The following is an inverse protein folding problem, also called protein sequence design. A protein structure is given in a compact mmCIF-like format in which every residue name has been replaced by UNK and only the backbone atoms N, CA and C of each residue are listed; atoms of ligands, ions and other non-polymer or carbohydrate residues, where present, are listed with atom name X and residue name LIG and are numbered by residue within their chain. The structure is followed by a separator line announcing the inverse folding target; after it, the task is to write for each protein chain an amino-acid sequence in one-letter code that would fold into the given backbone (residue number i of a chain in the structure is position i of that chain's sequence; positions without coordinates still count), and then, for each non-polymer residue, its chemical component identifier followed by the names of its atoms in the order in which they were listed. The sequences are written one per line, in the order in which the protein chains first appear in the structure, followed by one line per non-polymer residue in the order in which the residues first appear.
data_IF_791628044002
#
_entry.id   IF_791628044002
#
_cell.length_a   1.000
_cell.length_b   1.000
_cell.length_c   1.000
_cell.angle_alpha   90.00
_cell.angle_beta   90.00
_cell.angle_gamma   90.00
#
_symmetry.space_group_name_H-M   'P 1'
#
loop_
_entity.id
_entity.type
_entity.pdbx_description
1 polymer ?
#
# COMPACT_ATOMS: atom_id res chain seq x y z
N UNK A 1 -14.14 -58.64 2.15
CA UNK A 1 -14.07 -57.18 0.79
C UNK A 1 -14.18 -56.17 1.92
N UNK A 2 -13.05 -55.55 2.41
CA UNK A 2 -13.00 -54.12 3.29
C UNK A 2 -13.72 -52.97 2.46
N UNK A 3 -14.36 -52.18 3.39
CA UNK A 3 -14.48 -51.37 2.31
C UNK A 3 -13.26 -50.25 2.25
N UNK A 4 -12.95 -49.57 1.44
CA UNK A 4 -12.12 -49.07 0.89
C UNK A 4 -12.51 -46.93 1.77
N UNK A 5 -11.87 -47.23 2.99
CA UNK A 5 -11.86 -45.60 2.97
C UNK A 5 -11.53 -44.50 2.47
N UNK A 6 -12.68 -43.65 2.39
CA UNK A 6 -12.58 -42.41 1.22
C UNK A 6 -11.78 -40.81 1.58
N UNK A 7 -11.38 -41.28 2.79
CA UNK A 7 -10.46 -40.05 3.72
C UNK A 7 -9.35 -40.51 3.03
N UNK A 8 -8.45 -41.12 2.58
CA UNK A 8 -7.15 -41.80 2.38
C UNK A 8 -6.61 -40.95 0.84
N UNK A 9 -7.92 -40.52 -0.21
CA UNK A 9 -7.55 -40.27 -1.35
C UNK A 9 -7.31 -38.43 -1.17
N UNK A 10 -7.92 -37.95 -0.12
CA UNK A 10 -8.01 -36.06 -0.27
C UNK A 10 -6.80 -35.52 0.69
N UNK A 11 -5.88 -36.74 1.35
CA UNK A 11 -4.37 -36.18 1.80
C UNK A 11 -3.61 -36.25 0.71
N UNK A 12 -3.51 -36.96 -0.23
CA UNK A 12 -2.39 -37.49 -1.57
C UNK A 12 -2.39 -36.16 -2.20
N UNK A 13 -3.61 -35.44 -2.42
CA UNK A 13 -3.81 -34.35 -3.26
C UNK A 13 -3.41 -32.97 -3.01
N UNK A 14 -3.80 -32.95 -1.78
CA UNK A 14 -3.09 -31.53 -0.69
C UNK A 14 -1.58 -31.71 -0.60
N UNK A 15 -1.19 -32.41 -0.28
CA UNK A 15 0.33 -32.96 -0.24
C UNK A 15 1.31 -32.60 -1.46
N UNK A 16 0.70 -32.80 -2.82
CA UNK A 16 1.35 -32.89 -4.03
C UNK A 16 1.29 -31.43 -4.51
N UNK A 17 0.48 -30.95 -4.51
CA UNK A 17 0.07 -29.52 -4.94
C UNK A 17 0.54 -27.96 -4.27
N UNK A 18 1.13 -28.36 -2.82
CA UNK A 18 2.05 -27.34 -2.30
C UNK A 18 3.49 -27.42 -3.08
N UNK A 19 3.83 -28.40 -3.52
CA UNK A 19 4.78 -28.65 -3.93
C UNK A 19 5.12 -28.38 -5.52
N UNK A 20 3.83 -27.97 -6.31
CA UNK A 20 4.36 -27.73 -7.92
C UNK A 20 4.13 -26.05 -7.42
N UNK A 21 3.64 -25.43 -6.58
CA UNK A 21 3.99 -23.90 -6.49
C UNK A 21 5.41 -23.35 -6.37
N UNK A 22 6.10 -24.68 -5.25
CA UNK A 22 7.24 -23.67 -4.76
C UNK A 22 8.12 -24.60 -6.52
N UNK A 23 7.98 -25.44 -6.68
CA UNK A 23 8.89 -25.91 -8.25
C UNK A 23 8.44 -25.00 -9.17
N UNK A 24 7.59 -24.03 -9.90
CA UNK A 24 7.29 -23.43 -10.46
C UNK A 24 8.03 -22.14 -9.98
N UNK A 25 8.29 -21.46 -9.03
CA UNK A 25 8.56 -20.40 -8.42
C UNK A 25 10.30 -20.44 -8.83
N UNK A 26 10.63 -21.61 -8.75
CA UNK A 26 12.12 -21.95 -8.73
C UNK A 26 12.10 -22.00 -10.34
N UNK A 27 11.51 -22.52 -11.38
CA UNK A 27 12.07 -22.19 -12.53
C UNK A 27 11.39 -21.36 -12.75
N UNK A 28 10.28 -20.37 -12.92
CA UNK A 28 10.27 -19.02 -13.23
C UNK A 28 11.69 -18.25 -12.68
N UNK A 29 12.35 -18.29 -11.76
CA UNK A 29 13.22 -17.92 -11.00
C UNK A 29 14.72 -18.01 -12.36
N UNK A 30 14.81 -19.37 -12.61
CA UNK A 30 15.92 -19.74 -13.87
C UNK A 30 15.17 -18.35 -15.20
N UNK A 31 14.53 -18.94 -15.69
CA UNK A 31 13.50 -18.02 -16.51
C UNK A 31 14.12 -16.73 -17.13
N UNK A 32 13.96 -16.15 -15.42
CA UNK A 32 14.05 -15.21 -15.19
C UNK A 32 15.58 -14.80 -15.64
N UNK A 33 16.20 -15.21 -14.90
CA UNK A 33 17.84 -15.05 -15.19
C UNK A 33 18.57 -15.30 -16.38
N UNK A 34 17.75 -16.52 -17.22
CA UNK A 34 18.54 -16.64 -18.70
C UNK A 34 17.92 -15.40 -19.80
N UNK A 35 16.67 -15.04 -19.27
CA UNK A 35 16.14 -13.81 -19.91
C UNK A 35 17.05 -12.35 -19.30
N UNK A 36 17.84 -12.61 -18.55
CA UNK A 36 18.60 -11.09 -18.41
C UNK A 36 19.93 -11.72 -18.74
N UNK A 37 20.56 -12.75 -19.04
CA UNK A 37 21.33 -13.38 -19.57
C UNK A 37 21.40 -12.79 -21.47
N UNK A 38 20.56 -13.01 -21.76
CA UNK A 38 19.80 -12.71 -23.42
C UNK A 38 19.62 -11.34 -23.57
N UNK A 39 19.81 -10.79 -23.03
CA UNK A 39 20.00 -8.57 -22.80
C UNK A 39 18.16 -8.53 -23.05
N UNK A 40 17.33 -8.98 -21.95
CA UNK A 40 15.97 -8.87 -21.98
C UNK A 40 16.45 -7.65 -20.71
N UNK A 41 15.68 -6.51 -21.01
CA UNK A 41 15.65 -5.76 -19.74
C UNK A 41 14.97 -5.79 -18.41
N UNK A 42 15.57 -5.49 -17.05
CA UNK A 42 15.44 -5.67 -16.01
C UNK A 42 13.52 -6.21 -15.29
N UNK A 43 12.97 -4.71 -16.12
CA UNK A 43 11.58 -4.40 -15.50
C UNK A 43 10.61 -5.68 -15.82
N UNK A 44 11.32 -6.13 -17.69
CA UNK A 44 10.37 -6.93 -17.87
C UNK A 44 11.05 -8.43 -17.38
N UNK A 45 12.15 -9.20 -17.04
CA UNK A 45 12.45 -9.79 -16.40
C UNK A 45 11.60 -10.12 -15.12
N UNK A 46 11.85 -8.88 -14.34
CA UNK A 46 11.05 -8.70 -12.80
C UNK A 46 9.15 -9.14 -13.07
N UNK A 47 8.95 -8.87 -14.39
CA UNK A 47 7.47 -9.23 -14.43
C UNK A 47 7.10 -11.06 -14.13
N UNK A 48 7.88 -11.92 -14.88
CA UNK A 48 7.96 -13.14 -13.67
C UNK A 48 8.21 -13.69 -12.55
N UNK A 49 8.74 -12.77 -11.91
CA UNK A 49 8.93 -13.07 -10.65
C UNK A 49 7.57 -12.28 -9.70
N UNK A 50 7.15 -11.41 -10.47
CA UNK A 50 5.63 -11.03 -9.57
C UNK A 50 4.50 -11.87 -8.79
N UNK A 51 4.31 -12.41 -9.22
CA UNK A 51 3.43 -13.89 -8.91
C UNK A 51 3.67 -14.41 -7.44
N UNK A 52 5.06 -14.35 -6.95
CA UNK A 52 5.47 -15.20 -6.39
C UNK A 52 6.02 -14.09 -4.96
N UNK A 53 5.72 -13.10 -5.43
CA UNK A 53 6.46 -11.67 -4.41
C UNK A 53 4.94 -10.93 -3.82
N UNK A 54 5.63 -10.94 -2.61
CA UNK A 54 4.49 -10.18 -1.56
C UNK A 54 5.11 -8.52 -1.97
N UNK A 55 3.86 -7.78 -2.14
CA UNK A 55 4.00 -6.04 -2.22
C UNK A 55 3.51 -5.58 -1.26
N UNK A 56 4.37 -4.49 -0.83
CA UNK A 56 4.31 -3.47 0.19
C UNK A 56 3.41 -2.21 -0.92
N UNK A 57 2.48 -2.09 -0.38
CA UNK A 57 1.09 -0.93 -0.20
C UNK A 57 0.78 0.15 0.63
N UNK A 58 0.85 1.39 0.17
CA UNK A 58 0.09 1.89 1.01
C UNK A 58 -1.87 2.09 0.78
N UNK A 59 -2.29 2.27 1.69
CA UNK A 59 -4.09 2.42 1.24
C UNK A 59 -5.19 3.40 2.07
N UNK A 60 -5.06 4.10 1.76
CA UNK A 60 -6.37 5.18 2.37
C UNK A 60 -7.65 5.01 1.87
N UNK A 61 -8.87 4.97 2.78
CA UNK A 61 -10.00 4.88 2.38
C UNK A 61 -10.50 5.06 3.32
N UNK A 62 -12.02 5.69 3.04
CA UNK A 62 -13.10 6.10 3.92
C UNK A 62 -13.98 4.97 4.16
N UNK A 63 -14.39 4.09 3.31
CA UNK A 63 -15.09 2.67 2.94
C UNK A 63 -14.13 1.78 2.97
N UNK A 64 -14.26 0.83 3.82
CA UNK A 64 -13.83 -0.39 3.96
C UNK A 64 -14.60 -1.76 3.80
N UNK A 65 -16.23 -1.94 4.07
CA UNK A 65 -16.79 -2.70 4.19
C UNK A 65 -17.28 -3.52 2.93
N UNK A 66 -17.15 -3.08 1.80
CA UNK A 66 -16.33 -3.91 0.62
C UNK A 66 -15.69 -4.89 0.45
N UNK A 67 -14.44 -4.14 1.10
CA UNK A 67 -13.36 -5.01 0.97
C UNK A 67 -13.25 -5.99 1.70
N UNK A 68 -13.62 -5.90 3.75
CA UNK A 68 -13.46 -6.96 4.49
C UNK A 68 -14.36 -8.10 3.24
N UNK A 69 -15.45 -7.48 3.35
CA UNK A 69 -16.78 -8.57 2.46
C UNK A 69 -15.69 -9.52 1.37
N UNK A 70 -15.14 -8.45 0.53
CA UNK A 70 -14.81 -9.78 -0.41
C UNK A 70 -13.24 -10.45 -0.42
N UNK A 71 -12.89 -9.20 0.72
CA UNK A 71 -11.35 -10.24 1.52
C UNK A 71 -11.06 -10.96 2.20
N UNK A 72 -11.61 -11.09 3.71
CA UNK A 72 -11.88 -12.09 4.38
C UNK A 72 -13.09 -13.05 4.25
N UNK A 73 -13.17 -13.61 3.00
CA UNK A 73 -13.87 -14.39 2.56
C UNK A 73 -13.41 -15.95 2.19
N UNK A 74 -13.85 -16.83 2.90
CA UNK A 74 -13.04 -18.13 2.84
C UNK A 74 -13.35 -18.53 0.99
N UNK A 75 -13.94 -17.96 0.35
CA UNK A 75 -13.43 -17.96 -1.03
C UNK A 75 -12.40 -17.03 -1.24
N UNK A 76 -11.58 -16.41 -1.33
CA UNK A 76 -10.47 -15.33 -1.15
C UNK A 76 -9.27 -16.39 -1.29
N UNK A 77 -8.23 -15.62 -2.26
CA UNK A 77 -7.50 -16.45 -2.41
C UNK A 77 -6.38 -16.09 -0.98
N UNK A 78 -5.84 -17.39 -0.62
CA UNK A 78 -5.08 -17.50 0.59
C UNK A 78 -4.08 -16.37 1.57
N UNK A 79 -3.41 -15.74 0.20
CA UNK A 79 -2.50 -14.32 0.15
C UNK A 79 -3.29 -13.23 0.66
N UNK A 80 -3.93 -13.17 0.01
CA UNK A 80 -4.45 -11.82 0.24
C UNK A 80 -5.92 -11.69 1.54
N UNK A 81 -6.37 -13.12 1.36
CA UNK A 81 -7.17 -12.96 2.87
C UNK A 81 -6.31 -13.02 3.87
N UNK A 82 -4.95 -13.34 4.18
CA UNK A 82 -4.36 -13.45 5.78
C UNK A 82 -3.95 -11.65 5.71
N UNK A 83 -3.75 -10.95 5.01
CA UNK A 83 -3.84 -10.04 4.56
C UNK A 83 -4.81 -8.78 5.05
N UNK A 84 -5.71 -9.38 4.72
CA UNK A 84 -7.06 -8.28 4.67
C UNK A 84 -7.29 -8.77 5.92
N UNK A 85 -7.65 -10.16 6.40
CA UNK A 85 -7.52 -10.39 8.02
C UNK A 85 -6.93 -9.41 9.01
N UNK A 86 -5.55 -9.58 8.84
CA UNK A 86 -4.85 -9.13 9.63
C UNK A 86 -4.83 -7.16 9.88
N UNK A 87 -5.02 -6.90 8.33
CA UNK A 87 -5.48 -5.33 8.29
C UNK A 87 -6.90 -5.21 9.09
N UNK A 88 -7.81 -6.00 9.18
CA UNK A 88 -9.33 -5.83 9.38
C UNK A 88 -8.76 -5.96 11.16
N UNK A 89 -8.37 -6.65 11.31
CA UNK A 89 -7.92 -6.94 13.13
C UNK A 89 -7.48 -5.69 13.55
N UNK A 90 -6.41 -5.33 13.00
CA UNK A 90 -4.91 -4.09 13.07
C UNK A 90 -6.38 -2.73 13.43
N UNK A 91 -7.81 -2.42 12.53
CA UNK A 91 -8.28 -1.55 12.00
C UNK A 91 -9.26 -1.48 13.65
N UNK A 92 -9.31 -2.58 13.59
CA UNK A 92 -10.89 -2.96 14.86
C UNK A 92 -10.25 -3.23 16.28
N UNK A 93 -8.79 -3.02 16.52
CA UNK A 93 -7.78 -3.17 17.64
C UNK A 93 -8.10 -1.65 17.78
N UNK A 94 -7.30 -0.41 17.16
CA UNK A 94 -7.39 1.00 17.09
C UNK A 94 -7.89 1.87 17.00
N UNK A 95 -7.82 3.00 18.10
CA UNK A 95 -8.34 3.98 18.47
C UNK A 95 -8.64 4.84 17.28
N UNK A 96 -9.19 5.72 16.83
CA UNK A 96 -9.64 6.46 15.74
C UNK A 96 -8.91 7.69 16.45
N UNK A 97 -8.25 8.61 15.45
CA UNK A 97 -8.23 10.09 15.92
C UNK A 97 -8.92 10.86 15.48
N UNK A 98 -9.92 12.09 15.72
CA UNK A 98 -10.84 12.48 15.43
C UNK A 98 -10.21 14.02 15.12
N UNK A 99 -11.27 14.28 13.44
CA UNK A 99 -9.67 15.52 12.97
C UNK A 99 -10.83 16.45 13.10
N UNK A 100 -10.31 17.49 13.45
CA UNK A 100 -11.44 19.20 13.18
C UNK A 100 -11.07 19.59 12.03
N UNK A 101 -11.81 20.10 11.13
CA UNK A 101 -11.82 21.45 10.77
C UNK A 101 -9.96 21.91 10.18
N UNK A 102 -9.71 21.81 9.45
CA UNK A 102 -7.74 22.86 9.27
C UNK A 102 -6.62 21.50 9.54
N UNK A 103 -7.42 20.41 10.48
CA UNK A 103 -6.43 19.26 10.88
C UNK A 103 -6.12 18.35 10.28
N UNK A 104 -4.88 17.88 9.93
CA UNK A 104 -4.34 17.16 9.01
C UNK A 104 -4.50 15.64 9.43
N UNK A 105 -4.69 14.16 8.66
CA UNK A 105 -4.39 13.23 8.92
C UNK A 105 -2.96 13.09 7.58
N UNK A 106 -2.01 12.72 8.51
CA UNK A 106 -0.64 12.82 8.15
C UNK A 106 0.10 11.16 8.32
N UNK A 107 0.25 10.45 7.43
CA UNK A 107 0.59 9.03 7.27
C UNK A 107 2.13 9.41 7.54
N UNK A 108 2.68 8.50 8.25
CA UNK A 108 4.04 8.72 8.70
C UNK A 108 4.95 9.38 9.03
N UNK A 109 4.14 10.82 9.84
CA UNK A 109 4.56 11.64 10.89
C UNK A 109 4.04 11.04 12.14
N UNK A 110 5.95 11.13 12.98
CA UNK A 110 5.84 11.13 14.13
C UNK A 110 5.77 12.55 15.04
N UNK A 111 5.78 12.69 16.31
CA UNK A 111 6.10 13.07 17.20
C UNK A 111 7.33 14.34 16.93
N UNK A 112 8.14 13.49 16.74
CA UNK A 112 9.98 13.74 16.38
C UNK A 112 9.70 14.46 15.31
N UNK A 113 9.28 13.58 14.35
CA UNK A 113 9.08 14.99 13.15
C UNK A 113 8.13 16.61 13.31
N UNK A 114 7.29 16.12 14.29
CA UNK A 114 6.76 17.55 14.46
C UNK A 114 7.56 18.29 15.38
N UNK A 115 7.86 17.92 16.38
CA UNK A 115 8.79 18.83 17.17
C UNK A 115 10.09 19.61 15.99
N UNK A 116 10.87 18.31 15.26
CA UNK A 116 11.79 18.45 14.21
C UNK A 116 11.48 19.62 12.98
N UNK A 117 10.18 19.86 12.90
CA UNK A 117 9.50 20.74 12.01
C UNK A 117 9.08 22.15 12.25
N UNK A 118 8.90 21.89 14.11
CA UNK A 118 8.77 23.42 14.80
C UNK A 118 7.11 23.70 14.43
N UNK A 119 6.24 21.93 14.65
CA UNK A 119 4.98 22.10 14.04
C UNK A 119 4.63 22.39 13.16
N UNK A 120 5.51 23.40 11.56
CA UNK A 120 5.27 23.90 10.88
C UNK A 120 4.18 22.62 10.11
N UNK A 121 2.79 22.98 10.07
CA UNK A 121 1.82 21.74 9.19
C UNK A 121 2.07 22.13 8.03
N UNK A 122 2.54 23.10 7.13
CA UNK A 122 2.78 22.77 5.69
C UNK A 122 3.74 21.85 5.45
N UNK A 123 5.19 22.20 6.19
CA UNK A 123 6.17 21.10 6.28
C UNK A 123 5.73 19.64 6.34
N UNK A 124 4.50 19.74 7.75
CA UNK A 124 4.64 18.23 7.78
C UNK A 124 3.73 18.00 7.04
N UNK A 125 3.11 17.82 5.88
CA UNK A 125 1.77 17.49 5.02
C UNK A 125 2.66 17.16 3.41
N UNK A 126 4.10 17.72 3.44
CA UNK A 126 4.74 17.83 2.20
C UNK A 126 5.59 16.74 2.69
N UNK A 127 6.08 16.49 3.88
CA UNK A 127 7.01 15.00 4.31
C UNK A 127 6.27 14.04 3.80
N UNK A 128 4.74 14.00 4.73
CA UNK A 128 3.73 12.91 4.40
C UNK A 128 3.93 12.47 3.64
N UNK A 129 3.33 13.16 2.39
CA UNK A 129 3.03 13.12 1.39
C UNK A 129 4.72 11.86 0.32
N UNK A 130 5.54 13.12 0.62
CA UNK A 130 6.83 12.52 -0.08
C UNK A 130 6.93 10.89 0.84
N UNK A 131 6.61 10.33 2.27
CA UNK A 131 7.17 9.24 3.03
C UNK A 131 6.10 8.27 2.18
N UNK A 132 4.46 9.14 1.98
CA UNK A 132 3.56 8.16 1.12
C UNK A 132 4.45 7.40 -0.19
N UNK A 133 4.84 8.12 -0.93
CA UNK A 133 5.77 7.66 -2.28
C UNK A 133 6.83 6.90 -2.03
N UNK A 134 7.32 7.02 -0.88
CA UNK A 134 8.56 5.72 -1.16
C UNK A 134 8.16 4.51 0.04
N UNK A 135 6.78 4.19 -0.23
CA UNK A 135 6.38 2.90 0.27
C UNK A 135 6.97 1.82 -1.18
N UNK A 136 6.99 2.46 -1.62
CA UNK A 136 7.53 1.04 -2.78
C UNK A 136 9.07 1.02 -3.08
N UNK A 137 9.68 2.08 -2.63
CA UNK A 137 11.02 1.72 -2.35
C UNK A 137 11.85 1.08 -1.45
N UNK A 138 11.07 0.89 -0.24
CA UNK A 138 12.12 -0.10 1.04
C UNK A 138 13.18 0.54 1.78
N UNK A 139 13.39 1.76 1.71
CA UNK A 139 13.93 2.53 2.59
C UNK A 139 13.63 2.93 3.98
N UNK A 140 12.87 1.31 4.98
CA UNK A 140 12.33 1.72 6.01
C UNK A 140 13.19 1.79 7.20
N UNK A 141 14.51 1.62 6.62
CA UNK A 141 15.53 1.16 7.88
C UNK A 141 16.25 2.83 7.79
N UNK A 142 16.15 3.70 8.33
CA UNK A 142 17.13 4.91 8.32
C UNK A 142 16.19 6.30 8.86
N UNK A 143 17.08 7.03 9.56
CA UNK A 143 16.46 8.47 9.97
C UNK A 143 16.30 8.80 9.07
N UNK A 144 15.07 9.70 9.25
CA UNK A 144 14.29 10.50 8.19
C UNK A 144 14.60 11.89 8.07
N UNK A 145 15.91 12.24 7.02
CA UNK A 145 15.73 13.52 6.49
C UNK A 145 14.65 14.31 6.29
N UNK A 146 14.23 15.30 7.08
CA UNK A 146 13.00 16.10 6.58
C UNK A 146 13.28 17.04 5.31
N UNK A 147 14.35 17.32 4.99
CA UNK A 147 14.65 18.10 4.15
C UNK A 147 14.83 16.97 2.37
N UNK A 148 15.53 16.00 2.76
CA UNK A 148 15.12 14.56 1.62
C UNK A 148 13.79 14.45 1.36
N UNK A 149 12.89 14.54 2.08
CA UNK A 149 11.62 14.29 2.22
C UNK A 149 11.19 15.45 1.44
N UNK A 150 11.05 16.78 1.67
CA UNK A 150 10.57 18.11 1.16
C UNK A 150 11.42 18.13 -0.79
N UNK A 151 12.56 17.76 -1.08
CA UNK A 151 13.02 17.53 -1.99
C UNK A 151 12.37 16.54 -3.05
N UNK A 152 12.23 15.25 -2.41
CA UNK A 152 11.32 14.37 -2.97
C UNK A 152 9.85 14.75 -3.39
N UNK A 153 9.18 15.25 -1.96
CA UNK A 153 7.81 16.24 -2.69
C UNK A 153 7.72 17.19 -3.89
N UNK A 154 9.05 18.05 -3.96
CA UNK A 154 9.33 18.86 -5.07
C UNK A 154 9.14 17.89 -6.40
N UNK A 155 9.55 17.30 -6.47
CA UNK A 155 9.82 16.13 -7.64
C UNK A 155 8.41 15.81 -8.07
N UNK A 156 7.81 15.45 -7.26
CA UNK A 156 6.71 14.83 -7.52
C UNK A 156 5.30 16.11 -7.76
N UNK A 157 5.33 17.34 -7.18
CA UNK A 157 4.43 18.66 -7.65
C UNK A 157 4.76 19.31 -8.98
N UNK A 158 6.39 19.26 -9.15
CA UNK A 158 6.72 20.24 -10.96
C UNK A 158 7.42 18.99 -11.17
N UNK A 159 6.71 17.59 -11.60
CA UNK A 159 6.49 16.73 -12.57
C UNK A 159 5.75 16.78 -13.55
N UNK A 160 5.74 16.71 -14.90
CA UNK A 160 4.68 16.78 -15.72
C UNK A 160 4.74 15.69 -17.19
N UNK A 161 3.51 15.31 -16.26
CA UNK A 161 2.56 15.18 -15.52
C UNK A 161 2.98 14.86 -13.59
N UNK A 162 2.74 15.76 -13.59
CA UNK A 162 2.66 15.96 -11.67
C UNK A 162 2.38 14.34 -11.22
N UNK A 163 3.26 14.11 -10.20
CA UNK A 163 3.45 12.37 -9.71
C UNK A 163 2.10 12.54 -8.51
N UNK A 164 0.88 12.46 -8.93
CA UNK A 164 -0.35 13.13 -8.13
C UNK A 164 -0.78 12.29 -6.43
N UNK A 165 -0.41 10.49 -7.20
CA UNK A 165 -0.55 9.76 -5.99
C UNK A 165 -0.63 9.64 -4.87
N UNK A 166 1.20 10.21 -4.67
CA UNK A 166 1.53 9.95 -3.18
C UNK A 166 1.03 11.62 -2.34
N UNK A 167 -0.21 11.99 -2.55
CA UNK A 167 -0.68 13.21 -2.19
C UNK A 167 -1.90 12.64 -1.97
N UNK A 168 -2.68 11.67 -2.37
CA UNK A 168 -3.90 10.93 -2.41
C UNK A 168 -4.18 10.80 -0.58
N UNK A 169 -3.46 10.43 0.16
CA UNK A 169 -3.03 9.82 1.33
C UNK A 169 -3.07 11.14 2.04
N UNK A 170 -2.37 12.25 2.17
CA UNK A 170 -2.74 13.11 3.08
C UNK A 170 -4.09 14.08 2.98
N UNK A 171 -4.60 14.20 3.92
CA UNK A 171 -6.00 14.61 3.63
C UNK A 171 -6.66 15.55 4.89
N UNK A 172 -7.49 16.47 4.80
CA UNK A 172 -8.26 17.57 5.83
C UNK A 172 -9.67 16.99 5.86
N UNK A 173 -10.51 16.82 6.73
CA UNK A 173 -12.02 16.79 7.00
C UNK A 173 -12.34 17.99 5.97
N UNK A 174 -13.27 17.93 4.73
CA UNK A 174 -13.95 19.09 3.93
C UNK A 174 -14.48 19.54 5.05
N UNK A 175 -14.18 21.32 4.23
CA UNK A 175 -15.28 22.40 5.03
C UNK A 175 -16.59 22.11 4.90
N UNK A 176 -17.47 22.81 5.73
CA UNK A 176 -18.74 22.14 6.10
C UNK A 176 -19.44 23.27 5.09
N UNK A 177 -20.34 22.69 4.47
CA UNK A 177 -21.51 22.74 3.25
C UNK A 177 -21.25 23.00 1.57
N UNK A 178 -21.53 22.37 0.92
CA UNK A 178 -21.47 23.27 -0.80
C UNK A 178 -20.62 22.54 -1.50
N UNK A 179 -19.44 22.34 -1.10
CA UNK A 179 -18.08 22.15 -1.68
C UNK A 179 -18.36 20.53 -2.31
N UNK A 180 -18.32 20.61 -3.99
CA UNK A 180 -18.01 19.15 -4.50
C UNK A 180 -16.93 18.40 -3.48
N UNK A 181 -17.25 16.99 -3.66
CA UNK A 181 -16.46 16.08 -3.21
C UNK A 181 -15.25 16.35 -4.28
N UNK A 182 -14.43 16.44 -4.03
CA UNK A 182 -12.87 16.07 -4.92
C UNK A 182 -12.57 14.84 -4.35
N UNK A 183 -12.10 13.59 -5.17
CA UNK A 183 -11.56 12.48 -5.36
C UNK A 183 -12.28 11.53 -4.27
N UNK A 184 -11.54 10.37 -3.96
CA UNK A 184 -12.18 9.25 -3.51
C UNK A 184 -12.10 9.00 -1.90
N UNK A 185 -11.62 10.14 -1.13
CA UNK A 185 -12.61 10.10 0.39
C UNK A 185 -13.47 11.03 0.78
N UNK A 186 -14.97 10.52 1.18
CA UNK A 186 -15.84 10.86 1.40
C UNK A 186 -15.86 11.69 2.84
N UNK A 187 -16.05 13.25 2.53
CA UNK A 187 -16.11 14.38 3.52
C UNK A 187 -14.84 14.64 3.99
N UNK A 188 -13.88 14.24 3.42
CA UNK A 188 -12.16 14.60 3.14
C UNK A 188 -11.71 15.44 1.69
N UNK A 189 -10.71 16.52 2.27
CA UNK A 189 -10.23 17.38 1.02
C UNK A 189 -8.52 16.42 0.76
N UNK A 190 -8.31 15.66 0.14
CA UNK A 190 -7.32 15.34 -0.03
C UNK A 190 -6.11 16.19 -0.96
N UNK A 191 -4.73 16.47 -0.11
CA UNK A 191 -3.39 17.39 -0.67
C UNK A 191 -3.11 17.23 -1.62
N UNK A 192 -3.42 16.46 -2.68
CA UNK A 192 -3.26 16.78 -4.07
C UNK A 192 -4.09 17.83 -4.83
N UNK A 193 -5.56 17.65 -4.09
CA UNK A 193 -6.46 18.98 -4.79
C UNK A 193 -6.09 20.34 -4.41
N UNK A 194 -5.56 20.30 -3.10
CA UNK A 194 -4.81 21.78 -2.59
C UNK A 194 -3.29 22.13 -3.52
N UNK A 195 -2.52 20.73 -3.44
CA UNK A 195 -0.83 21.27 -3.93
C UNK A 195 -1.35 21.50 -5.75
N UNK A 196 -2.36 21.00 -6.27
CA UNK A 196 -1.73 20.51 -8.12
C UNK A 196 -3.11 21.78 -8.13
N UNK A 197 -3.86 22.76 -7.55
CA UNK A 197 -5.18 23.27 -8.21
C UNK A 197 -4.48 24.54 -8.62
N UNK A 198 -4.84 24.56 -9.90
CA UNK A 198 -4.36 25.53 -10.65
C UNK A 198 -5.44 26.56 -10.87
#
# INVERSE_FOLDING_TARGET
MEPSDPDRETDRTRTHRSGSAARVRVQTHRYARDLLRLGVHKQVANRLLEPFMWHTVIVSSTDWDGFWTQRCSPLAQPEIRAAAEAMRDAVSASTPIERASGEWHLPYITDDDRAEAGHAHETLRRVSAARCGRVSYLTQDGRRDLDEDLKLYDRFVTADPPHASPLEHVATPAPASGARQLGNLRGWLQLRHVALAS
#
